data_IF_888793107099
#
_entry.id   IF_888793107099
#
_cell.length_a   1.000
_cell.length_b   1.000
_cell.length_c   1.000
_cell.angle_alpha   90.00
_cell.angle_beta   90.00
_cell.angle_gamma   90.00
#
_symmetry.space_group_name_H-M   'P 1'
#
loop_
_entity.id
_entity.type
_entity.pdbx_description
1 polymer ?
#
# COMPACT_ATOMS: atom_id res chain seq x y z
N UNK A 1 -13.19 28.01 -19.02
CA UNK A 1 -11.88 28.09 -18.59
C UNK A 1 -12.56 27.31 -16.98
N UNK A 2 -12.73 25.73 -16.68
CA UNK A 2 -12.88 25.23 -15.77
C UNK A 2 -11.88 25.24 -14.12
N UNK A 3 -12.28 26.00 -13.03
CA UNK A 3 -11.61 26.07 -12.05
C UNK A 3 -10.81 24.43 -11.81
N UNK A 4 -9.43 24.74 -11.65
CA UNK A 4 -8.59 23.76 -10.95
C UNK A 4 -8.83 23.61 -10.36
N UNK A 5 -9.44 22.51 -9.02
CA UNK A 5 -9.90 22.21 -7.80
C UNK A 5 -8.59 22.06 -6.80
N UNK A 6 -8.46 22.82 -5.74
CA UNK A 6 -7.38 22.55 -5.18
C UNK A 6 -7.64 21.27 -4.38
N UNK A 7 -7.14 20.20 -4.55
CA UNK A 7 -7.34 18.92 -3.65
C UNK A 7 -6.23 19.12 -2.52
N UNK A 8 -5.68 20.03 -2.35
CA UNK A 8 -4.76 20.06 -1.16
C UNK A 8 -5.60 20.73 0.00
N UNK A 9 -6.64 21.12 -0.17
CA UNK A 9 -7.94 21.91 0.58
C UNK A 9 -9.12 20.97 0.64
N UNK A 10 -8.69 20.13 0.21
CA UNK A 10 -9.75 18.57 0.42
C UNK A 10 -9.09 17.82 1.64
N UNK A 11 -7.76 17.61 1.37
CA UNK A 11 -7.30 16.45 2.54
C UNK A 11 -6.87 17.37 3.69
N UNK A 12 -6.91 18.66 3.66
CA UNK A 12 -7.19 18.90 5.16
C UNK A 12 -8.38 19.27 6.08
N UNK A 13 -9.39 19.77 5.09
CA UNK A 13 -10.73 19.54 5.93
C UNK A 13 -11.40 18.08 6.68
N UNK A 14 -10.70 17.29 5.29
CA UNK A 14 -11.27 15.70 5.51
C UNK A 14 -10.11 14.71 6.79
N UNK A 15 -9.05 14.99 6.76
CA UNK A 15 -8.08 15.11 8.10
C UNK A 15 -8.86 15.62 9.24
N UNK A 16 -8.97 16.66 9.24
CA UNK A 16 -10.07 17.67 10.40
C UNK A 16 -11.09 16.67 10.71
N UNK A 17 -11.76 16.19 9.69
CA UNK A 17 -12.91 15.76 9.74
C UNK A 17 -13.24 14.48 10.44
N UNK A 18 -11.86 13.36 10.34
CA UNK A 18 -11.61 12.36 10.46
C UNK A 18 -10.95 12.44 12.15
N UNK A 19 -9.84 13.16 12.23
CA UNK A 19 -9.43 13.59 13.49
C UNK A 19 -10.17 13.69 14.46
N UNK A 20 -11.77 14.05 14.46
CA UNK A 20 -12.67 14.49 15.17
C UNK A 20 -13.75 13.20 15.56
N UNK A 21 -13.34 11.94 14.20
CA UNK A 21 -14.31 11.05 14.65
C UNK A 21 -14.08 10.16 15.90
N UNK A 22 -15.33 10.34 16.65
CA UNK A 22 -15.31 9.33 17.82
C UNK A 22 -14.80 7.76 17.24
N UNK A 23 -15.14 7.69 16.06
CA UNK A 23 -14.96 6.04 15.56
C UNK A 23 -13.68 5.51 15.60
N UNK A 24 -13.58 4.61 17.04
CA UNK A 24 -12.16 3.68 16.80
C UNK A 24 -11.46 3.25 15.43
N UNK A 25 -12.37 3.02 14.25
CA UNK A 25 -12.12 2.47 12.86
C UNK A 25 -11.14 3.46 12.30
N UNK A 26 -11.84 4.60 12.54
CA UNK A 26 -11.87 6.31 11.09
C UNK A 26 -10.06 6.52 12.31
N UNK A 27 -10.36 6.28 13.17
CA UNK A 27 -8.65 6.74 13.77
C UNK A 27 -7.76 5.23 14.09
N UNK A 28 -8.27 4.39 13.38
CA UNK A 28 -7.14 3.06 13.12
C UNK A 28 -6.65 3.62 11.59
N UNK A 29 -7.47 4.24 10.67
CA UNK A 29 -7.07 4.65 9.31
C UNK A 29 -5.86 5.53 8.95
N UNK A 30 -6.53 6.43 9.84
CA UNK A 30 -5.88 8.01 10.49
C UNK A 30 -4.50 7.79 10.93
N UNK A 31 -3.90 6.87 11.63
CA UNK A 31 -2.81 5.88 12.33
C UNK A 31 -2.22 5.39 11.33
N UNK A 32 -2.76 4.75 10.44
CA UNK A 32 -1.75 4.02 9.44
C UNK A 32 -0.70 4.85 8.56
N UNK A 33 -0.82 6.08 8.62
CA UNK A 33 0.24 6.92 8.54
C UNK A 33 0.41 6.70 7.03
N UNK A 34 -0.38 6.53 5.81
CA UNK A 34 0.06 6.62 4.47
C UNK A 34 -0.11 7.51 4.16
N UNK A 35 1.25 8.12 4.03
CA UNK A 35 1.09 9.59 3.27
C UNK A 35 0.85 10.33 1.64
N UNK A 36 -0.05 8.82 0.79
CA UNK A 36 -0.21 8.81 -0.47
C UNK A 36 -2.24 9.07 -0.30
N UNK A 37 -3.20 9.31 0.26
CA UNK A 37 -4.14 8.87 0.46
C UNK A 37 -4.82 10.13 -0.92
N UNK A 38 -5.17 9.07 -1.92
CA UNK A 38 -6.63 9.52 -3.13
C UNK A 38 -7.82 9.54 -2.13
N UNK A 39 -8.56 10.83 -1.94
CA UNK A 39 -9.74 10.18 -1.70
C UNK A 39 -10.79 9.30 -1.64
N UNK A 40 -10.60 8.98 -3.24
CA UNK A 40 -10.78 7.83 -3.44
C UNK A 40 -10.72 6.19 -3.56
N UNK A 41 -9.50 6.48 -2.31
CA UNK A 41 -8.71 4.85 -2.23
C UNK A 41 -9.55 4.55 -0.39
N UNK A 42 -10.31 5.81 -0.10
CA UNK A 42 -10.91 5.58 1.39
C UNK A 42 -11.84 3.99 1.22
N UNK A 43 -12.95 4.51 0.51
CA UNK A 43 -13.77 3.48 -0.19
C UNK A 43 -12.83 1.90 -0.17
N UNK A 44 -12.37 1.84 -0.67
CA UNK A 44 -11.34 0.49 -1.28
C UNK A 44 -10.78 -0.13 0.01
N UNK A 45 -10.42 1.03 1.05
CA UNK A 45 -9.74 0.64 2.52
C UNK A 45 -11.03 0.25 3.20
N UNK A 46 -11.75 0.73 3.56
CA UNK A 46 -12.95 0.41 4.32
C UNK A 46 -13.34 -0.95 3.72
N UNK A 47 -14.31 -1.09 2.49
CA UNK A 47 -14.70 -2.14 1.93
C UNK A 47 -13.30 -3.43 2.55
N UNK A 48 -12.18 -3.43 2.23
CA UNK A 48 -11.32 -4.14 2.55
C UNK A 48 -11.33 -4.76 3.90
N UNK A 49 -11.44 -3.68 4.53
CA UNK A 49 -11.12 -3.81 6.18
C UNK A 49 -12.53 -4.90 6.58
N UNK A 50 -13.43 -4.81 6.28
CA UNK A 50 -14.55 -4.87 6.21
C UNK A 50 -15.16 -6.54 5.70
N UNK A 51 -14.25 -6.66 4.55
CA UNK A 51 -14.22 -8.03 4.16
C UNK A 51 -12.97 -8.73 4.54
N UNK A 52 -11.92 -8.02 5.67
CA UNK A 52 -10.78 -9.36 6.31
C UNK A 52 -11.99 -9.34 7.66
N UNK A 53 -12.34 -8.40 8.34
CA UNK A 53 -13.15 -8.71 9.64
C UNK A 53 -14.79 -10.25 9.08
N UNK A 54 -15.13 -10.14 8.36
CA UNK A 54 -16.05 -10.93 7.74
C UNK A 54 -15.51 -12.50 7.54
N UNK A 55 -14.07 -12.35 7.02
CA UNK A 55 -13.12 -13.70 6.46
C UNK A 55 -12.73 -14.08 7.95
N UNK A 56 -12.49 -13.58 9.12
CA UNK A 56 -11.99 -13.34 10.35
C UNK A 56 -13.46 -13.96 11.51
N UNK A 57 -14.21 -13.73 10.72
CA UNK A 57 -15.33 -13.80 12.46
C UNK A 57 -15.57 -12.72 13.45
N UNK A 58 -15.18 -11.58 12.78
CA UNK A 58 -15.47 -10.59 13.69
C UNK A 58 -16.21 -9.53 13.02
N UNK A 59 -16.96 -8.85 13.92
CA UNK A 59 -17.70 -7.27 13.97
C UNK A 59 -16.85 -6.28 13.65
N UNK A 60 -17.54 -5.15 13.39
CA UNK A 60 -17.29 -4.24 13.13
C UNK A 60 -16.86 -3.48 14.31
N UNK A 61 -17.14 -3.77 15.35
CA UNK A 61 -16.49 -3.30 16.91
C UNK A 61 -15.48 -3.76 18.17
N UNK A 62 -14.76 -4.34 16.72
CA UNK A 62 -13.50 -4.83 16.95
C UNK A 62 -12.24 -3.78 16.99
N UNK A 63 -11.72 -3.57 18.16
CA UNK A 63 -10.41 -2.33 18.01
C UNK A 63 -9.49 -2.82 17.29
N UNK A 64 -8.67 -1.71 17.03
CA UNK A 64 -7.35 -2.05 16.48
C UNK A 64 -6.68 -2.55 17.20
N UNK A 65 -6.29 -2.86 18.59
CA UNK A 65 -5.50 -3.47 19.68
C UNK A 65 -5.86 -5.17 19.24
N UNK A 66 -7.12 -5.01 19.37
CA UNK A 66 -7.72 -6.61 19.42
C UNK A 66 -7.75 -7.04 18.20
N UNK A 67 -7.88 -6.47 17.31
CA UNK A 67 -6.93 -7.14 15.41
C UNK A 67 -6.18 -7.36 15.84
N UNK A 68 -5.08 -6.58 15.91
CA UNK A 68 -3.63 -6.84 15.91
C UNK A 68 -3.26 -8.19 16.91
N UNK A 69 -3.87 -8.16 18.25
CA UNK A 69 -3.52 -9.59 18.93
C UNK A 69 -4.15 -10.88 18.44
N UNK A 70 -5.04 -10.92 17.32
CA UNK A 70 -5.36 -11.73 16.69
C UNK A 70 -4.77 -12.23 15.71
N UNK A 71 -3.97 -10.93 15.27
CA UNK A 71 -2.45 -11.18 13.85
C UNK A 71 -2.95 -12.20 12.71
N UNK A 72 -4.54 -12.02 12.01
CA UNK A 72 -5.02 -13.31 11.44
C UNK A 72 -4.02 -12.96 9.81
N UNK A 73 -3.61 -14.57 9.61
CA UNK A 73 -2.61 -14.66 8.63
C UNK A 73 -3.81 -14.71 7.33
N UNK A 74 -3.97 -14.17 6.76
CA UNK A 74 -4.69 -13.56 5.66
C UNK A 74 -4.13 -13.99 4.11
N UNK A 75 -4.38 -14.72 3.03
CA UNK A 75 -4.19 -14.43 1.45
C UNK A 75 -5.19 -14.11 0.45
N UNK A 76 -4.49 -13.35 -0.26
CA UNK A 76 -5.35 -13.05 -1.03
C UNK A 76 -5.85 -13.74 -2.32
N UNK A 77 -6.69 -14.56 -2.24
CA UNK A 77 -7.36 -14.91 -3.56
C UNK A 77 -7.11 -14.81 -4.65
N UNK A 78 -6.98 -13.48 -5.02
CA UNK A 78 -6.83 -12.32 -6.59
C UNK A 78 -5.09 -13.25 -7.04
N UNK A 79 -4.17 -12.33 -5.53
CA UNK A 79 -3.02 -13.24 -5.96
C UNK A 79 -2.76 -14.66 -6.28
N UNK A 80 -3.34 -15.29 -5.61
CA UNK A 80 -3.14 -16.75 -5.35
C UNK A 80 -3.30 -17.36 -7.07
N UNK A 81 -4.36 -16.69 -7.64
CA UNK A 81 -4.61 -17.07 -9.21
C UNK A 81 -3.29 -16.33 -10.18
N UNK A 82 -2.77 -15.32 -10.02
CA UNK A 82 -2.05 -14.53 -10.87
C UNK A 82 -0.49 -14.38 -11.07
N UNK A 83 -0.60 -14.27 -9.21
CA UNK A 83 1.07 -14.33 -8.67
C UNK A 83 0.87 -15.48 -7.24
N UNK A 84 2.49 -15.77 -7.20
CA UNK A 84 2.66 -16.61 -5.71
C UNK A 84 1.56 -16.21 -4.74
N UNK A 85 0.74 -17.48 -4.01
CA UNK A 85 0.59 -17.02 -2.59
C UNK A 85 1.25 -16.20 -1.83
N UNK A 86 1.08 -15.14 -0.71
CA UNK A 86 1.41 -14.38 -0.01
C UNK A 86 0.76 -14.15 1.05
N UNK A 87 1.43 -14.30 2.44
CA UNK A 87 0.96 -14.71 3.87
C UNK A 87 0.49 -12.93 4.05
N UNK A 88 -0.27 -12.41 4.14
CA UNK A 88 -0.60 -10.68 4.61
C UNK A 88 -1.08 -10.82 6.55
N UNK A 89 -0.41 -9.72 6.76
CA UNK A 89 -1.19 -9.33 8.16
C UNK A 89 -2.35 -8.59 7.83
N UNK A 90 -2.93 -8.24 8.77
CA UNK A 90 -4.54 -7.38 7.90
C UNK A 90 -4.10 -6.41 8.01
N UNK A 91 -2.77 -5.28 8.21
CA UNK A 91 -2.33 -4.45 8.03
C UNK A 91 -1.91 -4.05 6.61
N UNK A 92 -0.88 -5.51 6.15
CA UNK A 92 -0.47 -5.68 4.98
C UNK A 92 -1.86 -5.87 3.94
N UNK A 93 -2.38 -6.24 4.20
CA UNK A 93 -3.77 -7.16 3.45
C UNK A 93 -4.61 -5.64 3.28
N UNK A 94 -4.58 -4.56 4.24
CA UNK A 94 -4.97 -3.22 3.55
C UNK A 94 -4.44 -2.01 2.76
N UNK A 95 -2.82 -2.40 3.17
CA UNK A 95 -1.95 -1.63 2.16
C UNK A 95 -2.42 -2.22 0.70
N UNK A 96 -2.09 -4.05 0.40
CA UNK A 96 -2.55 -4.21 -0.87
C UNK A 96 -3.85 -3.87 -1.33
N UNK A 97 -4.42 -4.16 -0.72
CA UNK A 97 -5.83 -3.73 -1.81
C UNK A 97 -5.63 -2.18 -2.22
N UNK A 98 -4.94 -1.40 -1.81
CA UNK A 98 -4.71 0.09 -1.95
C UNK A 98 -3.52 0.08 -3.36
N UNK A 99 -2.68 -0.64 -3.18
CA UNK A 99 -1.80 -0.44 -4.20
C UNK A 99 -1.65 -1.79 -5.23
N UNK A 100 -2.13 -2.96 -5.13
CA UNK A 100 -2.83 -3.75 -5.90
C UNK A 100 -3.87 -4.08 -6.84
N UNK A 101 -4.41 -3.59 -8.11
CA UNK A 101 -5.35 -3.74 -8.38
C UNK A 101 -5.38 -5.13 -8.92
N UNK A 102 -6.82 -5.59 -8.85
CA UNK A 102 -7.64 -6.69 -8.61
C UNK A 102 -8.48 -6.92 -10.02
N UNK A 103 -8.83 -7.05 -11.26
CA UNK A 103 -9.60 -7.23 -11.80
C UNK A 103 -11.16 -7.15 -11.61
N UNK A 104 -11.22 -8.14 -10.52
CA UNK A 104 -12.46 -8.85 -9.70
C UNK A 104 -12.93 -8.20 -8.47
N UNK A 105 -12.22 -6.76 -8.06
CA UNK A 105 -12.44 -5.80 -7.36
C UNK A 105 -13.93 -4.95 -7.79
N UNK A 106 -14.11 -5.17 -8.98
CA UNK A 106 -15.66 -4.38 -9.01
C UNK A 106 -16.81 -5.64 -9.51
N UNK A 107 -16.74 -7.00 -9.19
CA UNK A 107 -17.90 -7.91 -9.54
C UNK A 107 -18.44 -8.25 -8.28
N UNK A 108 -18.63 -7.72 -7.15
CA UNK A 108 -19.17 -8.33 -5.84
C UNK A 108 -18.95 -9.58 -5.72
N UNK A 109 -18.35 -10.46 -6.46
CA UNK A 109 -18.33 -11.72 -5.91
C UNK A 109 -16.86 -12.10 -5.37
N UNK A 110 -16.64 -13.19 -4.00
CA UNK A 110 -15.77 -13.42 -3.71
C UNK A 110 -15.64 -12.88 -2.82
N UNK A 111 -15.05 -13.29 -0.97
CA UNK A 111 -14.46 -12.75 -0.36
C UNK A 111 -12.74 -12.88 -0.93
N UNK A 112 -12.01 -11.35 -1.50
CA UNK A 112 -10.53 -11.57 -1.78
C UNK A 112 -9.74 -12.20 -0.49
N UNK A 113 -10.12 -12.01 0.58
CA UNK A 113 -9.19 -12.91 1.50
C UNK A 113 -9.57 -14.50 1.99
N UNK A 114 -8.54 -14.94 1.89
CA UNK A 114 -8.73 -16.55 3.12
C UNK A 114 -8.20 -16.17 4.48
N UNK A 115 -8.43 -16.92 5.10
CA UNK A 115 -8.01 -16.83 6.77
C UNK A 115 -6.83 -18.13 6.72
N UNK A 116 -5.68 -18.38 6.78
CA UNK A 116 -4.86 -19.55 6.98
C UNK A 116 -4.53 -19.96 7.68
N UNK A 117 -4.74 -21.27 7.43
CA UNK A 117 -4.53 -22.05 9.20
C UNK A 117 -3.07 -21.94 9.30
N UNK A 118 -3.30 -22.31 10.58
CA UNK A 118 -1.26 -22.76 10.98
C UNK A 118 -0.46 -23.61 10.13
N UNK A 119 -0.99 -24.23 9.92
CA UNK A 119 -0.11 -25.46 8.70
C UNK A 119 0.29 -24.67 7.41
N UNK A 120 -0.77 -24.01 6.96
CA UNK A 120 -0.60 -23.33 5.82
C UNK A 120 0.52 -21.87 5.73
N UNK A 121 0.12 -21.45 7.19
CA UNK A 121 0.91 -20.30 7.23
C UNK A 121 2.53 -20.86 7.50
N UNK A 122 2.73 -22.09 8.12
CA UNK A 122 4.27 -22.84 8.26
C UNK A 122 4.45 -23.19 7.17
N UNK A 123 3.78 -23.84 6.00
CA UNK A 123 3.89 -24.11 4.85
C UNK A 123 4.33 -23.18 3.61
N UNK A 124 4.32 -21.76 4.02
CA UNK A 124 3.81 -20.48 3.21
C UNK A 124 4.88 -19.76 3.63
N UNK A 125 5.61 -19.72 4.69
CA UNK A 125 6.40 -18.72 5.55
C UNK A 125 7.90 -18.89 4.93
N UNK A 126 8.06 -20.00 3.97
CA UNK A 126 9.33 -19.96 3.36
C UNK A 126 9.16 -19.29 2.40
N UNK A 127 8.45 -19.57 1.34
CA UNK A 127 8.08 -18.91 -0.02
C UNK A 127 7.89 -17.49 0.26
N UNK A 128 7.10 -16.77 1.32
CA UNK A 128 6.77 -15.39 1.37
C UNK A 128 8.42 -15.15 1.82
N UNK A 129 9.55 -15.34 2.71
CA UNK A 129 10.57 -14.85 2.71
C UNK A 129 11.34 -14.90 1.42
N UNK A 130 11.43 -15.81 1.17
CA UNK A 130 11.91 -15.81 -0.25
C UNK A 130 11.34 -15.17 -1.15
N UNK A 131 10.34 -14.56 -1.54
CA UNK A 131 9.46 -13.89 -2.32
C UNK A 131 10.19 -12.37 -1.95
N UNK A 132 10.12 -12.11 -0.23
CA UNK A 132 10.52 -10.91 0.12
C UNK A 132 12.30 -10.22 -0.09
N UNK A 133 13.31 -11.67 0.32
CA UNK A 133 14.43 -11.55 -0.27
C UNK A 133 14.47 -10.98 -1.57
N UNK A 134 13.98 -11.52 -2.57
CA UNK A 134 14.01 -11.23 -4.09
C UNK A 134 13.41 -10.00 -3.88
N UNK A 135 11.92 -9.01 -4.06
CA UNK A 135 12.14 -8.57 -4.04
C UNK A 135 12.88 -7.26 -3.63
N UNK A 136 13.49 -7.37 -2.06
CA UNK A 136 14.39 -6.54 -1.89
C UNK A 136 15.70 -6.82 -2.58
N UNK A 137 15.89 -7.52 -3.08
CA UNK A 137 17.43 -7.93 -4.50
C UNK A 137 16.66 -6.90 -5.47
N UNK A 138 15.69 -7.49 -5.89
CA UNK A 138 15.26 -6.38 -7.37
C UNK A 138 15.43 -4.80 -7.04
N UNK A 139 14.68 -4.40 -5.70
CA UNK A 139 14.96 -3.33 -5.52
C UNK A 139 16.15 -2.64 -5.13
N UNK A 140 17.37 -3.66 -4.44
CA UNK A 140 18.75 -3.04 -4.75
C UNK A 140 19.16 -3.47 -6.08
N UNK A 141 19.08 -4.10 -6.84
CA UNK A 141 19.51 -4.10 -8.18
C UNK A 141 18.91 -3.19 -9.07
N UNK A 142 17.73 -2.47 -8.80
CA UNK A 142 17.19 -1.46 -9.55
C UNK A 142 17.34 -0.28 -9.04
N UNK A 143 18.14 0.94 -9.82
CA UNK A 143 17.78 2.18 -9.12
C UNK A 143 17.02 2.83 -9.52
N UNK A 144 16.29 3.58 -8.09
CA UNK A 144 15.32 4.44 -8.62
C UNK A 144 15.87 5.42 -9.48
N UNK A 145 15.09 6.28 -9.98
CA UNK A 145 15.38 7.45 -10.55
C UNK A 145 14.31 8.88 -10.00
N UNK A 146 15.09 9.90 -9.59
CA UNK A 146 14.74 10.88 -8.61
C UNK A 146 14.37 12.44 -9.92
N UNK A 147 13.48 12.99 -9.66
CA UNK A 147 13.54 14.22 -10.41
C UNK A 147 13.99 15.22 -9.57
N UNK A 148 14.90 16.06 -10.11
CA UNK A 148 15.72 17.13 -9.36
C UNK A 148 15.04 18.53 -9.57
N UNK A 149 13.60 18.31 -10.11
CA UNK A 149 12.30 20.01 -9.77
C UNK A 149 11.45 19.48 -8.75
N UNK A 150 11.57 18.39 -8.43
CA UNK A 150 10.38 17.78 -7.88
C UNK A 150 10.45 16.67 -6.32
N UNK A 151 9.86 16.37 -5.70
CA UNK A 151 9.89 15.04 -4.95
C UNK A 151 9.36 13.40 -5.78
N UNK A 152 9.60 13.81 -7.28
CA UNK A 152 8.62 12.52 -7.39
C UNK A 152 9.75 11.68 -8.58
N UNK A 153 9.73 10.06 -7.88
CA UNK A 153 10.35 9.45 -8.21
C UNK A 153 10.14 7.92 -9.23
N UNK A 154 10.63 7.18 -10.03
CA UNK A 154 10.07 6.14 -10.77
C UNK A 154 11.06 5.17 -10.97
N UNK A 155 10.76 3.76 -11.63
CA UNK A 155 11.88 3.19 -11.68
C UNK A 155 12.53 2.84 -13.09
N UNK A 156 12.04 3.80 -13.80
CA UNK A 156 12.93 3.76 -15.00
C UNK A 156 13.46 5.35 -15.40
N UNK A 157 14.09 5.32 -16.25
CA UNK A 157 14.97 6.69 -16.65
C UNK A 157 14.12 7.68 -17.98
N UNK A 158 13.45 6.27 -18.09
CA UNK A 158 12.47 7.03 -19.34
C UNK A 158 11.14 7.86 -19.05
N UNK A 159 10.60 7.45 -18.10
CA UNK A 159 9.36 7.60 -17.50
C UNK A 159 9.99 8.93 -17.00
N UNK A 160 10.75 8.91 -15.84
CA UNK A 160 11.43 10.20 -15.17
C UNK A 160 12.02 11.32 -16.57
N UNK A 161 12.35 10.84 -17.44
CA UNK A 161 12.80 12.14 -18.61
C UNK A 161 11.29 12.41 -19.19
N UNK A 162 10.32 11.67 -19.30
CA UNK A 162 9.04 12.42 -19.75
C UNK A 162 7.76 12.83 -18.67
N UNK A 163 8.25 12.68 -17.70
CA UNK A 163 7.83 12.89 -16.34
C UNK A 163 8.57 14.50 -16.65
N UNK A 164 9.72 15.02 -16.77
CA UNK A 164 10.46 16.00 -16.74
C UNK A 164 10.18 16.70 -17.76
N UNK A 165 9.72 16.32 -18.86
CA UNK A 165 9.43 17.14 -20.32
C UNK A 165 7.75 17.42 -19.84
N UNK A 166 7.32 16.47 -19.29
CA UNK A 166 5.75 17.08 -18.91
C UNK A 166 5.21 18.13 -18.05
N UNK A 167 6.05 17.64 -16.91
CA UNK A 167 5.77 19.00 -15.23
C UNK A 167 6.67 19.86 -15.45
N UNK A 168 7.68 19.85 -16.01
CA UNK A 168 8.59 20.88 -16.31
C UNK A 168 8.99 21.61 -16.99
N UNK A 169 8.30 21.51 -18.34
CA UNK A 169 8.56 22.09 -19.44
C UNK A 169 9.73 21.93 -19.98
N UNK A 170 10.76 20.83 -19.66
CA UNK A 170 12.08 20.60 -19.64
C UNK A 170 11.96 19.92 -21.29
N UNK A 171 11.89 20.10 -22.59
CA UNK A 171 12.33 20.00 -23.83
C UNK A 171 12.99 18.29 -24.25
N UNK A 172 13.93 18.36 -23.27
CA UNK A 172 15.75 17.84 -24.00
C UNK A 172 15.97 17.59 -22.28
N UNK A 173 15.53 16.54 -21.31
CA UNK A 173 16.08 16.22 -20.21
C UNK A 173 17.57 15.77 -20.20
N UNK A 174 18.19 16.05 -19.51
CA UNK A 174 19.69 15.38 -19.15
C UNK A 174 19.49 14.81 -17.89
N UNK A 175 20.79 14.43 -17.23
CA UNK A 175 21.20 13.90 -16.37
C UNK A 175 21.39 15.01 -15.11
N UNK A 176 21.73 15.94 -15.64
CA UNK A 176 21.76 17.61 -14.73
C UNK A 176 19.54 17.55 -14.21
N UNK A 177 18.71 16.89 -14.67
CA UNK A 177 17.24 16.93 -14.27
C UNK A 177 16.80 15.73 -13.18
N UNK A 178 17.22 14.99 -13.38
CA UNK A 178 17.33 13.61 -12.34
C UNK A 178 18.56 13.33 -12.25
N UNK A 179 18.47 12.11 -11.15
CA UNK A 179 19.86 11.41 -10.98
C UNK A 179 19.17 10.11 -10.26
N UNK A 180 20.10 8.84 -10.65
CA UNK A 180 19.58 7.13 -9.81
C UNK A 180 20.04 7.58 -8.44
N UNK A 181 19.38 6.55 -7.75
CA UNK A 181 20.17 6.53 -6.55
C UNK A 181 19.81 5.01 -6.25
N UNK A 182 20.67 4.06 -5.83
CA UNK A 182 20.29 2.49 -5.56
C UNK A 182 19.72 2.51 -4.53
N UNK A 183 19.10 3.49 -3.82
CA UNK A 183 18.18 3.15 -2.41
C UNK A 183 18.17 4.50 -1.53
N UNK A 184 17.12 5.23 -1.19
CA UNK A 184 17.56 5.60 -0.11
C UNK A 184 16.61 4.82 1.02
N UNK A 185 17.38 4.67 2.00
CA UNK A 185 17.25 3.83 3.09
C UNK A 185 15.92 3.66 3.81
N UNK A 186 14.72 3.05 3.17
CA UNK A 186 13.25 2.54 3.90
C UNK A 186 14.19 3.03 5.35
N UNK A 187 14.07 3.65 6.38
CA UNK A 187 14.77 3.38 7.90
C UNK A 187 14.54 2.39 8.42
N UNK A 188 15.39 1.74 8.26
CA UNK A 188 15.82 -0.09 8.82
C UNK A 188 15.18 -0.43 10.60
N UNK A 189 14.56 0.96 10.67
CA UNK A 189 14.27 1.35 12.20
C UNK A 189 12.37 0.53 12.63
N UNK A 190 11.84 -0.14 11.37
CA UNK A 190 10.29 -1.02 11.42
C UNK A 190 10.43 -2.56 11.66
N UNK A 191 11.75 -3.42 11.32
CA UNK A 191 11.56 -4.73 11.30
C UNK A 191 12.12 -5.20 12.67
N UNK A 192 11.43 -5.18 13.76
CA UNK A 192 12.31 -5.67 15.04
C UNK A 192 11.50 -6.99 14.90
N UNK A 193 12.04 -7.60 14.31
CA UNK A 193 12.14 -9.84 14.64
C UNK A 193 12.04 -9.67 15.97
N UNK A 194 10.83 -10.23 16.50
CA UNK A 194 10.57 -10.19 17.49
C UNK A 194 10.90 -12.06 18.04
N UNK A 195 11.62 -12.55 18.45
CA UNK A 195 12.13 -13.76 18.45
C UNK A 195 10.87 -14.57 19.59
#
# INVERSE_FOLDING_TARGET
>A
MPAIHDCSQGVVRFKERLGDSDDPYVQALVKLDVKSWHPGNYYVMYTTLERILAVCGQDRLITVRELDRLDPRLSCNGCRAYRRPMVCRWREAVVHMETEWHPSYGSGKTSLWEVLSEEEVKKLAPLDRAADENAIRRMNLQPFWWCRHCETHGLNRNDMAQHVRDEHDIANPSDTDFFSSPNKPISAERVVYVD
#
